data_IF_109740509907
#
_entry.id   IF_109740509907
#
_cell.length_a   1.000
_cell.length_b   1.000
_cell.length_c   1.000
_cell.angle_alpha   90.00
_cell.angle_beta   90.00
_cell.angle_gamma   90.00
#
_symmetry.space_group_name_H-M   'P 1'
#
loop_
_entity.id
_entity.type
_entity.pdbx_description
1 polymer ?
#
# COMPACT_ATOMS: atom_id res chain seq x y z
N UNK A 1 -27.58 -7.92 -36.42
CA UNK A 1 -27.85 -6.37 -35.93
C UNK A 1 -26.41 -6.65 -34.31
N UNK A 2 -25.01 -6.52 -34.81
CA UNK A 2 -24.26 -6.85 -33.65
C UNK A 2 -23.93 -5.39 -32.66
N UNK A 3 -24.60 -5.29 -31.73
CA UNK A 3 -24.54 -4.23 -30.58
C UNK A 3 -23.11 -3.84 -30.46
N UNK A 4 -22.31 -3.17 -31.16
CA UNK A 4 -21.02 -2.81 -30.66
C UNK A 4 -20.97 -2.52 -28.69
N UNK A 5 -21.17 -3.04 -28.15
CA UNK A 5 -20.72 -2.18 -26.99
C UNK A 5 -19.66 -1.23 -26.94
N UNK A 6 -19.73 0.30 -27.53
CA UNK A 6 -19.19 1.29 -27.21
C UNK A 6 -18.63 1.53 -25.76
N UNK A 7 -17.65 0.97 -25.48
CA UNK A 7 -16.78 1.17 -24.36
C UNK A 7 -16.73 2.91 -23.79
N UNK A 8 -16.86 2.55 -22.90
CA UNK A 8 -17.51 4.09 -22.00
C UNK A 8 -16.23 4.99 -22.31
N UNK A 9 -16.74 6.10 -22.84
CA UNK A 9 -15.52 7.71 -23.23
C UNK A 9 -14.32 7.71 -22.18
N UNK A 10 -13.42 7.33 -22.17
CA UNK A 10 -12.33 7.42 -22.12
C UNK A 10 -11.54 8.67 -22.81
N UNK A 11 -12.16 9.47 -22.92
CA UNK A 11 -11.52 10.64 -23.93
C UNK A 11 -11.13 11.60 -22.87
N UNK A 12 -9.43 11.42 -23.11
CA UNK A 12 -9.08 12.88 -22.43
C UNK A 12 -8.42 14.19 -23.26
N UNK A 13 -8.61 15.02 -22.84
CA UNK A 13 -7.41 16.43 -23.62
C UNK A 13 -7.28 16.05 -24.89
N UNK A 14 -6.55 15.38 -25.54
CA UNK A 14 -5.71 14.97 -26.95
C UNK A 14 -6.74 14.28 -27.92
N UNK A 15 -7.61 13.51 -26.89
CA UNK A 15 -8.68 12.13 -27.77
C UNK A 15 -10.03 13.27 -28.41
N UNK A 16 -10.42 14.62 -27.63
CA UNK A 16 -10.86 16.00 -28.07
C UNK A 16 -10.90 16.82 -29.40
N UNK A 17 -9.41 16.95 -29.54
CA UNK A 17 -8.42 17.40 -30.61
C UNK A 17 -8.98 16.75 -31.78
N UNK A 18 -8.48 15.33 -31.85
CA UNK A 18 -8.11 14.54 -32.52
C UNK A 18 -9.79 13.95 -33.01
N UNK A 19 -10.66 14.10 -32.39
CA UNK A 19 -12.26 14.23 -32.45
C UNK A 19 -12.76 15.14 -33.65
N UNK A 20 -11.97 16.52 -33.65
CA UNK A 20 -12.58 17.54 -34.09
C UNK A 20 -11.52 17.37 -35.89
N UNK A 21 -10.81 16.76 -35.74
CA UNK A 21 -9.89 17.25 -36.68
C UNK A 21 -10.68 15.50 -37.47
N UNK A 22 -10.61 14.76 -37.10
CA UNK A 22 -11.66 13.46 -37.86
C UNK A 22 -12.95 14.58 -38.28
N UNK A 23 -13.38 14.87 -37.56
CA UNK A 23 -15.34 15.45 -37.77
C UNK A 23 -14.94 16.74 -39.50
N UNK A 24 -13.92 17.28 -39.15
CA UNK A 24 -13.61 18.86 -39.95
C UNK A 24 -12.95 18.01 -41.35
N UNK A 25 -12.24 16.80 -41.37
CA UNK A 25 -11.98 15.99 -42.44
C UNK A 25 -13.11 15.44 -43.20
N UNK A 26 -13.51 14.49 -42.31
CA UNK A 26 -15.03 14.38 -42.84
C UNK A 26 -16.30 15.12 -43.48
N UNK A 27 -16.63 16.55 -42.99
CA UNK A 27 -17.26 17.40 -43.41
C UNK A 27 -16.71 17.98 -44.65
N UNK A 28 -15.44 17.81 -45.11
CA UNK A 28 -13.98 18.70 -46.64
C UNK A 28 -14.51 17.86 -47.92
N UNK A 29 -14.69 16.03 -46.55
CA UNK A 29 -15.05 15.08 -47.85
C UNK A 29 -16.24 15.44 -48.53
N UNK A 30 -17.28 16.06 -47.69
CA UNK A 30 -18.88 15.99 -48.24
C UNK A 30 -19.49 15.36 -47.30
N UNK A 31 -19.15 13.63 -47.20
CA UNK A 31 -19.62 12.64 -46.42
C UNK A 31 -18.52 11.77 -45.98
N UNK A 32 -18.81 11.08 -44.96
CA UNK A 32 -18.25 9.28 -44.77
C UNK A 32 -17.72 8.74 -45.32
N UNK A 33 -18.91 8.45 -46.56
CA UNK A 33 -18.86 7.47 -47.71
C UNK A 33 -18.24 8.16 -49.10
N UNK A 34 -17.84 8.81 -49.26
CA UNK A 34 -16.75 9.96 -49.87
C UNK A 34 -15.74 9.42 -49.91
N UNK A 35 -15.33 8.91 -49.27
CA UNK A 35 -13.57 8.85 -48.04
C UNK A 35 -13.62 7.29 -48.60
N UNK A 36 -12.57 7.23 -49.94
CA UNK A 36 -11.76 6.09 -50.61
C UNK A 36 -11.38 5.13 -49.12
N UNK A 37 -11.45 4.02 -49.06
CA UNK A 37 -10.95 3.09 -48.19
C UNK A 37 -9.35 2.27 -48.97
N UNK A 38 -8.25 3.33 -49.10
CA UNK A 38 -7.21 3.34 -49.29
C UNK A 38 -6.12 2.44 -48.40
N UNK A 39 -4.99 1.43 -49.60
CA UNK A 39 -4.32 0.55 -48.84
C UNK A 39 -3.55 0.91 -47.34
N UNK A 40 -3.07 2.55 -47.84
CA UNK A 40 -2.68 3.09 -46.68
C UNK A 40 -3.35 3.81 -45.17
N UNK A 41 -4.79 4.16 -45.47
CA UNK A 41 -5.67 3.78 -44.47
C UNK A 41 -5.31 3.07 -43.57
N UNK A 42 -5.69 1.48 -44.27
CA UNK A 42 -6.31 0.29 -43.66
C UNK A 42 -4.98 -0.05 -42.68
N UNK A 43 -3.58 0.18 -43.76
CA UNK A 43 -1.95 0.25 -42.61
C UNK A 43 -2.43 0.60 -41.26
N UNK A 44 -2.38 2.39 -41.68
CA UNK A 44 -2.81 3.10 -40.32
C UNK A 44 -3.63 2.87 -39.83
N UNK A 45 -4.80 2.44 -40.14
CA UNK A 45 -5.61 2.07 -38.64
C UNK A 45 -5.35 0.19 -37.69
N UNK A 46 -4.48 -0.18 -38.73
CA UNK A 46 -4.30 -1.58 -38.44
C UNK A 46 -3.18 -1.13 -37.11
N UNK A 47 -1.94 -0.09 -37.31
CA UNK A 47 -1.27 0.12 -36.78
C UNK A 47 -1.95 0.89 -34.92
N UNK A 48 -2.81 1.62 -35.44
CA UNK A 48 -3.43 2.44 -34.42
C UNK A 48 -3.87 1.42 -33.58
N UNK A 49 -4.84 0.57 -34.45
CA UNK A 49 -5.86 -0.65 -33.55
C UNK A 49 -4.47 -1.37 -32.59
N UNK A 50 -3.45 -1.88 -32.86
CA UNK A 50 -2.26 -2.51 -32.27
C UNK A 50 -1.76 -1.56 -31.22
N UNK A 51 -1.57 -0.02 -31.60
CA UNK A 51 -1.28 0.97 -30.38
C UNK A 51 -1.93 0.69 -29.23
N UNK A 52 -3.20 0.68 -29.57
CA UNK A 52 -4.97 1.41 -28.77
C UNK A 52 -4.49 -0.24 -27.76
N UNK A 53 -4.84 -1.09 -28.26
CA UNK A 53 -4.25 -2.64 -27.69
C UNK A 53 -3.37 -2.27 -26.62
N UNK A 54 -2.12 -2.76 -26.89
CA UNK A 54 -0.74 -2.38 -26.48
C UNK A 54 -0.97 -1.54 -25.44
N UNK A 55 -1.56 -0.13 -25.14
CA UNK A 55 -1.92 0.90 -24.16
C UNK A 55 -2.74 0.49 -22.90
N UNK A 56 -3.53 -0.03 -23.62
CA UNK A 56 -4.94 -0.83 -22.92
C UNK A 56 -4.50 -1.93 -21.64
N UNK A 57 -3.69 -3.03 -22.43
CA UNK A 57 -2.71 -3.63 -21.77
C UNK A 57 -1.95 -3.25 -20.53
N UNK A 58 -0.63 -2.26 -21.22
CA UNK A 58 -0.12 -1.41 -19.97
C UNK A 58 -0.94 -0.83 -19.18
N UNK A 59 -1.79 -0.44 -19.51
CA UNK A 59 -2.81 0.48 -18.05
C UNK A 59 -3.48 -0.84 -17.35
N UNK A 60 -3.21 -1.68 -17.93
CA UNK A 60 -4.07 -2.85 -16.68
C UNK A 60 -3.17 -3.10 -16.30
N UNK A 61 -1.79 -3.83 -16.56
CA UNK A 61 -0.53 -3.69 -16.11
C UNK A 61 -0.39 -3.02 -14.78
N UNK A 62 -0.09 -1.55 -15.36
CA UNK A 62 0.06 -0.55 -14.35
C UNK A 62 -1.04 -0.64 -13.02
N UNK A 63 -2.33 -0.76 -13.31
CA UNK A 63 -2.82 -0.90 -12.11
C UNK A 63 -2.69 -1.70 -11.16
N UNK A 64 -2.49 -3.15 -11.71
CA UNK A 64 -2.07 -4.52 -11.08
C UNK A 64 -1.00 -4.19 -9.85
N UNK A 65 0.35 -3.58 -10.71
CA UNK A 65 1.38 -3.24 -10.18
C UNK A 65 1.11 -2.43 -8.90
N UNK A 66 0.61 -1.45 -9.18
CA UNK A 66 0.08 0.04 -8.31
C UNK A 66 -0.79 -0.38 -6.94
N UNK A 67 -1.63 -1.44 -7.28
CA UNK A 67 -2.61 -2.07 -6.13
C UNK A 67 -1.79 -2.85 -5.30
N UNK A 68 -1.28 -3.32 -6.22
CA UNK A 68 0.22 -4.86 -5.14
C UNK A 68 1.01 -3.64 -4.66
N UNK A 69 1.58 -2.58 -5.38
CA UNK A 69 3.03 -1.94 -4.58
C UNK A 69 1.57 -0.85 -2.93
N UNK A 70 0.82 -0.81 -3.25
CA UNK A 70 -0.04 0.18 -2.25
C UNK A 70 -0.36 -0.98 -1.15
N UNK A 71 -0.84 -2.48 -1.39
CA UNK A 71 -0.77 -3.07 -0.27
C UNK A 71 0.49 -3.02 0.03
N UNK A 72 1.15 -4.03 -0.49
CA UNK A 72 3.00 -3.34 0.36
C UNK A 72 3.57 -2.90 0.97
N UNK A 73 2.82 -1.70 0.48
CA UNK A 73 3.40 -0.03 1.56
C UNK A 73 2.48 -0.61 2.62
N UNK A 74 1.49 -0.60 2.77
CA UNK A 74 0.38 -0.56 4.03
C UNK A 74 1.14 -1.78 5.26
N UNK A 75 1.57 -3.01 4.20
CA UNK A 75 1.72 -3.60 4.97
C UNK A 75 3.44 -3.58 5.93
N UNK A 76 4.32 -2.80 5.34
CA UNK A 76 5.80 -2.08 5.68
C UNK A 76 5.15 -1.33 7.15
N UNK A 77 3.79 0.06 6.18
CA UNK A 77 3.52 0.66 7.43
C UNK A 77 3.24 0.13 8.44
N UNK A 78 2.32 -1.02 8.63
CA UNK A 78 2.25 -1.67 9.61
C UNK A 78 2.95 -2.44 10.21
N UNK A 79 4.12 -3.02 9.98
CA UNK A 79 5.49 -3.33 10.16
C UNK A 79 5.94 -2.56 11.48
N UNK A 80 6.31 -1.29 10.47
CA UNK A 80 6.92 -0.07 11.10
C UNK A 80 6.24 -0.08 12.31
N UNK A 81 5.01 0.43 12.67
CA UNK A 81 4.35 0.88 12.98
C UNK A 81 4.16 -0.36 14.58
N UNK A 82 4.77 -1.74 14.16
CA UNK A 82 4.51 -2.77 15.37
C UNK A 82 5.98 -2.78 15.89
N UNK A 83 6.94 -2.57 15.07
CA UNK A 83 8.27 -2.18 16.11
C UNK A 83 8.50 -0.89 16.64
N UNK A 84 7.98 0.25 16.28
CA UNK A 84 7.87 1.23 16.91
C UNK A 84 7.59 0.75 18.60
N UNK A 85 6.22 0.94 18.07
CA UNK A 85 5.37 -0.07 19.76
C UNK A 85 6.30 -1.30 20.28
N UNK A 86 6.98 -2.28 19.88
CA UNK A 86 7.69 -2.80 20.57
C UNK A 86 8.98 -2.31 21.37
N UNK A 87 9.42 -1.54 20.57
CA UNK A 87 10.87 -0.34 20.97
C UNK A 87 10.04 -0.04 22.27
N UNK A 88 9.36 0.87 22.00
CA UNK A 88 8.90 1.43 23.30
C UNK A 88 8.39 0.69 24.33
N UNK A 89 7.94 -0.26 24.48
CA UNK A 89 8.08 -1.41 25.23
C UNK A 89 8.59 -1.93 25.76
N UNK A 90 9.77 -2.06 25.21
CA UNK A 90 11.09 -2.63 25.51
C UNK A 90 11.71 -1.36 26.43
N UNK A 91 11.90 -0.68 26.60
CA UNK A 91 12.42 0.66 26.88
C UNK A 91 11.66 0.65 28.56
N UNK A 92 10.10 0.27 28.36
CA UNK A 92 9.51 0.80 29.89
C UNK A 92 9.54 -0.43 30.72
N UNK A 93 9.78 -1.07 29.87
CA UNK A 93 10.23 -2.62 30.31
C UNK A 93 11.17 -2.64 31.32
N UNK A 94 12.16 -2.27 30.19
CA UNK A 94 13.61 -1.87 31.27
C UNK A 94 14.02 -0.86 31.98
N UNK A 95 13.07 0.09 31.82
CA UNK A 95 13.07 1.22 33.17
C UNK A 95 12.33 0.80 34.47
N UNK A 96 11.60 0.25 33.92
CA UNK A 96 10.49 -0.30 35.75
C UNK A 96 11.56 -1.76 36.32
N UNK A 97 12.10 -2.35 35.48
CA UNK A 97 12.75 -3.47 36.18
C UNK A 97 14.06 -2.79 36.95
N UNK A 98 14.60 -1.68 35.72
CA UNK A 98 15.76 -1.09 37.02
C UNK A 98 15.36 -0.01 38.18
N UNK A 99 14.18 0.14 38.06
CA UNK A 99 13.55 0.91 39.52
C UNK A 99 13.33 -0.34 40.60
N UNK A 100 12.76 -1.45 39.75
CA UNK A 100 12.51 -2.45 41.21
C UNK A 100 13.82 -2.99 41.90
N UNK A 101 14.82 -2.70 40.76
CA UNK A 101 15.89 -3.48 41.64
C UNK A 101 17.04 -2.85 42.25
N UNK A 102 16.71 -0.68 42.10
CA UNK A 102 16.76 -0.14 42.94
C UNK A 102 16.13 -0.27 44.22
N UNK A 103 14.98 -0.68 44.35
CA UNK A 103 13.91 -0.57 45.74
C UNK A 103 14.58 -2.26 46.10
N UNK A 104 15.05 -2.96 45.22
CA UNK A 104 15.61 -4.08 46.60
C UNK A 104 17.10 -3.96 46.83
N UNK A 105 17.69 -3.55 45.93
CA UNK A 105 19.17 -3.11 46.78
C UNK A 105 18.92 -2.40 47.98
N UNK A 106 18.06 -0.89 48.13
CA UNK A 106 17.58 -0.20 48.72
C UNK A 106 16.92 -0.82 50.00
N UNK A 107 15.98 -1.91 49.58
CA UNK A 107 15.49 -2.89 51.22
C UNK A 107 16.69 -3.51 51.73
N UNK A 108 17.55 -4.12 50.65
CA UNK A 108 18.86 -4.89 51.22
C UNK A 108 19.73 -3.74 52.44
N UNK A 109 19.71 -2.78 51.69
CA UNK A 109 20.62 -1.84 53.12
C UNK A 109 19.78 -1.55 54.07
N UNK A 110 18.61 -0.88 53.78
CA UNK A 110 17.78 -0.49 54.95
C UNK A 110 17.22 -1.60 56.05
N UNK A 111 16.95 -2.59 55.21
CA UNK A 111 16.24 -3.88 55.83
C UNK A 111 14.36 -3.22 55.76
N UNK A 112 14.20 -2.31 55.21
CA UNK A 112 13.02 -1.92 55.23
C UNK A 112 11.54 -2.72 53.84
N UNK A 113 10.48 -3.22 54.68
CA UNK A 113 9.96 -4.55 53.71
C UNK A 113 9.37 -3.36 52.98
N UNK A 114 9.04 -2.05 53.17
CA UNK A 114 8.33 -1.21 52.21
C UNK A 114 8.72 -1.08 50.98
N UNK A 115 10.32 -1.35 51.24
CA UNK A 115 11.02 -1.00 49.41
C UNK A 115 10.34 -2.08 49.04
N UNK A 116 10.46 -3.34 49.87
CA UNK A 116 10.39 -4.81 48.92
C UNK A 116 9.04 -4.94 48.38
N UNK A 117 8.12 -4.31 49.39
CA UNK A 117 6.70 -4.20 48.76
C UNK A 117 6.52 -3.58 47.31
N UNK A 118 7.59 -2.40 47.42
CA UNK A 118 7.53 -1.40 45.90
C UNK A 118 8.08 -1.85 44.82
N UNK A 119 9.07 -2.81 45.20
CA UNK A 119 10.09 -3.74 44.02
C UNK A 119 8.86 -5.08 43.65
N UNK A 120 8.45 -5.37 44.08
CA UNK A 120 7.28 -6.28 43.92
C UNK A 120 6.18 -5.78 43.13
N UNK A 121 5.52 -4.35 43.41
CA UNK A 121 4.48 -3.64 42.67
C UNK A 121 5.11 -3.83 41.09
N UNK A 122 6.30 -3.03 41.34
CA UNK A 122 6.88 -2.85 40.10
C UNK A 122 7.36 -4.34 39.00
N UNK A 123 7.71 -5.25 39.48
CA UNK A 123 7.73 -6.46 38.88
C UNK A 123 6.71 -7.06 38.19
N UNK A 124 5.38 -6.95 38.69
CA UNK A 124 4.29 -7.41 38.06
C UNK A 124 4.10 -6.67 36.52
N UNK A 125 4.33 -5.56 36.44
CA UNK A 125 4.22 -4.80 35.02
C UNK A 125 4.95 -5.09 34.30
N UNK A 126 6.22 -5.68 34.70
CA UNK A 126 7.38 -6.24 32.90
C UNK A 126 6.18 -7.25 32.64
N UNK A 127 5.97 -8.50 33.48
CA UNK A 127 5.66 -9.63 33.50
C UNK A 127 4.40 -9.90 32.58
N UNK A 128 3.38 -8.57 32.41
CA UNK A 128 2.13 -8.28 31.94
C UNK A 128 3.07 -7.71 30.54
N UNK A 129 3.50 -6.85 30.18
CA UNK A 129 4.36 -6.30 29.23
C UNK A 129 4.87 -7.31 28.47
N UNK A 130 5.77 -8.38 29.04
CA UNK A 130 6.73 -9.62 28.51
C UNK A 130 5.52 -10.08 27.73
N UNK A 131 4.36 -10.96 28.05
CA UNK A 131 3.21 -11.23 27.43
C UNK A 131 2.66 -10.71 26.16
N UNK A 132 1.96 -8.57 26.39
CA UNK A 132 2.29 -7.92 24.86
C UNK A 132 3.49 -8.26 24.05
N UNK A 133 4.80 -8.28 24.77
CA UNK A 133 6.11 -8.04 23.80
C UNK A 133 5.56 -9.40 22.42
N UNK A 134 5.57 -10.30 23.49
CA UNK A 134 5.69 -11.79 22.72
C UNK A 134 4.40 -11.84 21.85
N UNK A 135 2.84 -11.78 21.95
CA UNK A 135 2.23 -10.80 20.72
C UNK A 135 2.65 -10.10 20.04
N UNK A 136 2.46 -8.85 19.92
CA UNK A 136 3.89 -8.04 19.27
C UNK A 136 4.50 -8.61 18.14
N UNK A 137 5.68 -9.70 18.63
CA UNK A 137 6.73 -10.39 17.78
C UNK A 137 5.60 -11.51 17.29
N UNK A 138 4.94 -12.24 17.52
CA UNK A 138 4.36 -13.03 16.61
C UNK A 138 3.51 -12.01 15.98
N UNK A 139 2.65 -11.11 15.72
CA UNK A 139 2.34 -10.42 14.99
C UNK A 139 3.19 -9.44 14.07
N UNK A 140 4.47 -8.96 14.06
CA UNK A 140 5.57 -8.78 13.59
C UNK A 140 5.79 -9.85 12.71
N UNK A 141 5.53 -11.12 13.10
CA UNK A 141 6.10 -12.86 12.48
C UNK A 141 4.91 -12.69 11.36
N UNK A 142 3.85 -12.64 11.11
CA UNK A 142 3.03 -13.16 10.43
C UNK A 142 2.70 -12.05 9.71
N UNK A 143 2.57 -10.73 9.90
CA UNK A 143 2.74 -9.78 8.77
C UNK A 143 3.50 -9.94 7.76
N UNK A 144 5.16 -10.01 8.49
CA UNK A 144 6.14 -10.30 7.15
C UNK A 144 6.19 -11.40 6.76
N UNK A 145 5.42 -12.42 6.82
CA UNK A 145 5.24 -13.16 5.73
C UNK A 145 4.56 -13.48 4.74
N UNK A 146 3.20 -12.67 5.14
CA UNK A 146 2.61 -11.88 4.22
C UNK A 146 2.56 -10.26 3.06
N UNK A 147 4.05 -10.11 3.17
CA UNK A 147 5.00 -9.56 2.27
C UNK A 147 4.96 -10.35 0.87
N UNK A 148 4.32 -9.83 -0.38
CA UNK A 148 4.63 -10.65 -1.94
C UNK A 148 5.80 -10.54 -1.74
#
# INVERSE_FOLDING_TARGET
MVFIQISVENLKGLSYVLRRIICDAVERAGRILNIPISKELRVALSAARQHYSAHLESQKKQCQENSQQTKRQRIMEEVEGLQMKKKKLEAVVADLTASADEYAEKAEATADIKNVVKSNSLRKTPRAKAEELSSIKKQIENKSKDLP
#
